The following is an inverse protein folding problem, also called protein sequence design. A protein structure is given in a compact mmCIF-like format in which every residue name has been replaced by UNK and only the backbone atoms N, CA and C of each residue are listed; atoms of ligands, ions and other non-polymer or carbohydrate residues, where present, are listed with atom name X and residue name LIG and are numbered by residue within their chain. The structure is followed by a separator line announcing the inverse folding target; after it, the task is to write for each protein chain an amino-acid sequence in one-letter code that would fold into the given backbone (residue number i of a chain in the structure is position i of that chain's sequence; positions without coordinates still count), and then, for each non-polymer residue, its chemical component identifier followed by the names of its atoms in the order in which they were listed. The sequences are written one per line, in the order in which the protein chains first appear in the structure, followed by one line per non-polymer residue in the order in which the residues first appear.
data_IF_353253275229
#
_entry.id   IF_353253275229
#
_cell.length_a   1.000
_cell.length_b   1.000
_cell.length_c   1.000
_cell.angle_alpha   90.00
_cell.angle_beta   90.00
_cell.angle_gamma   90.00
#
_symmetry.space_group_name_H-M   'P 1'
#
loop_
_entity.id
_entity.type
_entity.pdbx_description
1 polymer ?
#
# COMPACT_ATOMS: atom_id res chain seq x y z
N UNK A 1 1.82 30.80 -47.45
CA UNK A 1 1.56 30.01 -45.84
C UNK A 1 -0.13 29.62 -45.97
N UNK A 2 -0.26 28.03 -45.88
CA UNK A 2 -1.28 27.46 -45.59
C UNK A 2 -2.26 27.28 -44.66
N UNK A 3 -3.35 28.12 -44.25
CA UNK A 3 -4.17 28.27 -43.32
C UNK A 3 -4.61 26.70 -42.86
N UNK A 4 -4.18 26.55 -42.05
CA UNK A 4 -4.37 25.12 -40.81
C UNK A 4 -5.24 25.49 -40.20
N UNK A 5 -6.97 24.66 -40.24
CA UNK A 5 -8.04 24.93 -39.70
C UNK A 5 -8.04 23.58 -38.33
N UNK A 6 -8.39 23.72 -37.41
CA UNK A 6 -8.84 22.47 -36.04
C UNK A 6 -9.92 21.77 -36.36
N UNK A 7 -9.49 20.63 -36.04
CA UNK A 7 -10.70 19.66 -35.86
C UNK A 7 -11.66 19.94 -35.47
N UNK A 8 -11.85 20.77 -34.39
CA UNK A 8 -13.18 21.28 -34.16
C UNK A 8 -14.17 21.95 -35.21
N UNK A 9 -13.29 22.92 -35.36
CA UNK A 9 -13.62 24.07 -36.50
C UNK A 9 -13.96 23.24 -37.41
N UNK A 10 -13.41 22.24 -38.39
CA UNK A 10 -14.01 21.37 -39.11
C UNK A 10 -15.72 20.97 -38.88
N UNK A 11 -14.96 19.62 -37.73
CA UNK A 11 -16.40 19.69 -37.20
C UNK A 11 -17.73 20.59 -37.05
N UNK A 12 -17.69 21.81 -36.53
CA UNK A 12 -18.66 22.82 -36.28
C UNK A 12 -19.17 22.68 -37.80
N UNK A 13 -18.52 23.25 -38.81
CA UNK A 13 -18.78 23.91 -40.72
C UNK A 13 -19.59 22.23 -40.57
N UNK A 14 -19.06 21.14 -40.69
CA UNK A 14 -19.81 19.88 -41.52
C UNK A 14 -20.80 19.73 -40.63
N UNK A 15 -21.09 19.77 -39.47
CA UNK A 15 -22.69 20.11 -38.79
C UNK A 15 -23.42 20.94 -39.44
N UNK A 16 -23.47 22.05 -39.46
CA UNK A 16 -23.79 23.47 -40.47
C UNK A 16 -24.23 22.71 -41.71
N UNK A 17 -23.28 21.85 -42.52
CA UNK A 17 -23.26 21.56 -44.12
C UNK A 17 -24.19 20.11 -43.41
N UNK A 18 -24.46 19.39 -42.97
CA UNK A 18 -25.04 18.19 -42.52
C UNK A 18 -26.87 19.02 -42.36
N UNK A 19 -27.06 20.42 -41.60
CA UNK A 19 -28.07 20.81 -41.47
C UNK A 19 -28.90 21.00 -42.35
N UNK A 20 -28.44 21.51 -43.39
CA UNK A 20 -29.16 21.50 -44.96
C UNK A 20 -29.72 23.31 -45.01
N UNK A 21 -29.43 23.83 -43.85
CA UNK A 21 -29.80 25.01 -43.79
C UNK A 21 -29.55 26.41 -44.55
N UNK A 22 -28.35 26.17 -45.15
CA UNK A 22 -27.42 26.91 -46.00
C UNK A 22 -26.88 26.46 -46.90
N UNK A 23 -26.49 26.99 -48.56
CA UNK A 23 -26.05 26.56 -49.14
C UNK A 23 -24.32 26.75 -48.81
N UNK A 24 -23.94 25.52 -50.17
CA UNK A 24 -22.26 25.25 -49.36
C UNK A 24 -21.69 26.52 -49.80
N UNK A 25 -22.08 27.59 -50.79
CA UNK A 25 -21.80 28.88 -50.93
C UNK A 25 -21.55 29.96 -49.64
N UNK A 26 -23.18 29.75 -49.30
CA UNK A 26 -23.29 30.90 -48.35
C UNK A 26 -22.25 30.50 -46.97
N UNK A 27 -22.10 29.17 -46.41
CA UNK A 27 -21.35 28.67 -46.08
C UNK A 27 -20.10 28.94 -45.55
N UNK A 28 -19.24 28.95 -47.08
CA UNK A 28 -18.45 29.69 -47.26
C UNK A 28 -17.86 30.92 -47.57
N UNK A 29 -18.73 31.80 -47.50
CA UNK A 29 -18.59 33.27 -47.66
C UNK A 29 -19.13 33.23 -46.00
N UNK A 30 -19.63 32.57 -44.84
CA UNK A 30 -20.19 32.81 -43.30
C UNK A 30 -18.19 32.86 -42.69
N UNK A 31 -17.78 31.41 -43.01
CA UNK A 31 -16.44 31.00 -42.25
C UNK A 31 -15.17 31.26 -43.01
N UNK A 32 -15.32 32.46 -44.11
CA UNK A 32 -14.40 32.65 -45.21
C UNK A 32 -13.47 31.64 -45.59
N UNK A 33 -14.22 30.54 -45.80
CA UNK A 33 -13.41 29.21 -46.49
C UNK A 33 -14.07 29.00 -47.89
N UNK A 34 -12.98 28.56 -48.48
CA UNK A 34 -12.99 28.22 -50.22
C UNK A 34 -14.01 27.08 -50.25
N UNK A 35 -15.24 27.00 -51.24
CA UNK A 35 -16.15 26.30 -51.10
C UNK A 35 -15.35 24.78 -51.50
N UNK A 36 -14.39 24.90 -52.42
CA UNK A 36 -13.78 23.58 -52.90
C UNK A 36 -13.22 22.52 -51.70
N UNK A 37 -12.78 23.54 -50.50
CA UNK A 37 -12.58 23.32 -49.31
C UNK A 37 -13.72 22.04 -48.85
N UNK A 38 -14.87 22.87 -48.50
CA UNK A 38 -16.05 22.41 -47.91
C UNK A 38 -16.53 20.95 -48.58
N UNK A 39 -16.15 20.97 -49.82
CA UNK A 39 -16.79 20.24 -50.86
C UNK A 39 -15.86 19.05 -50.55
N UNK A 40 -14.30 19.00 -50.49
CA UNK A 40 -13.45 17.92 -49.92
C UNK A 40 -13.61 17.44 -48.15
N UNK A 41 -14.16 18.20 -47.28
CA UNK A 41 -13.88 18.23 -45.96
C UNK A 41 -15.27 17.15 -45.85
N UNK A 42 -15.99 17.69 -46.64
CA UNK A 42 -17.84 16.80 -46.78
C UNK A 42 -17.63 15.49 -46.89
N UNK A 43 -16.45 15.56 -48.15
CA UNK A 43 -16.42 14.17 -48.76
C UNK A 43 -15.40 13.45 -47.75
N UNK A 44 -14.40 13.88 -46.97
CA UNK A 44 -13.48 13.19 -45.97
C UNK A 44 -14.21 12.79 -44.58
N UNK A 45 -14.74 13.93 -44.02
CA UNK A 45 -16.22 13.22 -42.96
C UNK A 45 -16.95 12.48 -43.26
N UNK A 46 -17.70 12.45 -44.79
CA UNK A 46 -18.60 11.30 -44.70
C UNK A 46 -17.83 9.90 -44.65
N UNK A 47 -16.76 9.62 -45.24
CA UNK A 47 -15.49 8.49 -45.61
C UNK A 47 -15.36 8.02 -44.13
N UNK A 48 -14.80 8.87 -43.15
CA UNK A 48 -14.33 8.51 -42.03
C UNK A 48 -15.56 8.43 -40.85
N UNK A 49 -16.37 8.95 -41.09
CA UNK A 49 -17.84 8.55 -40.25
C UNK A 49 -17.79 7.16 -40.02
N UNK A 50 -18.04 5.80 -40.67
CA UNK A 50 -18.08 4.47 -40.32
C UNK A 50 -16.90 4.35 -39.12
N UNK A 51 -15.29 4.74 -39.20
CA UNK A 51 -14.53 4.36 -38.32
C UNK A 51 -14.90 5.03 -37.31
N UNK A 52 -15.05 5.98 -36.74
CA UNK A 52 -15.33 6.57 -35.62
C UNK A 52 -16.29 5.71 -34.63
N UNK A 53 -17.32 5.06 -35.52
CA UNK A 53 -18.10 4.48 -34.99
C UNK A 53 -17.36 3.05 -34.26
N UNK A 54 -16.04 2.05 -34.84
CA UNK A 54 -15.49 1.36 -34.54
C UNK A 54 -14.23 1.95 -33.83
N UNK A 55 -13.87 3.10 -33.94
CA UNK A 55 -12.57 3.38 -33.56
C UNK A 55 -13.12 3.79 -31.67
N UNK A 56 -14.46 4.08 -31.46
CA UNK A 56 -14.60 4.20 -29.92
C UNK A 56 -14.95 2.54 -29.38
N UNK A 57 -15.09 1.87 -30.40
CA UNK A 57 -15.58 0.22 -29.19
C UNK A 57 -13.81 -0.34 -29.58
N UNK A 58 -12.77 0.16 -30.47
CA UNK A 58 -11.35 -0.44 -30.30
C UNK A 58 -10.79 0.52 -29.09
N UNK A 59 -10.92 1.74 -29.08
CA UNK A 59 -10.47 2.74 -28.08
C UNK A 59 -11.19 2.00 -26.45
N UNK A 60 -12.28 1.93 -26.71
CA UNK A 60 -13.26 1.50 -25.06
C UNK A 60 -12.13 -0.36 -24.78
N UNK A 61 -11.98 -0.58 -25.55
CA UNK A 61 -11.21 -2.45 -25.83
C UNK A 61 -10.11 -1.99 -25.17
N UNK A 62 -9.48 -1.26 -25.69
CA UNK A 62 -7.90 -1.14 -24.72
C UNK A 62 -7.88 0.04 -24.27
N UNK A 63 -8.74 0.59 -23.62
CA UNK A 63 -8.78 1.29 -22.45
C UNK A 63 -8.98 -0.10 -20.60
N UNK A 64 -10.35 -0.71 -21.42
CA UNK A 64 -10.71 -1.48 -20.29
C UNK A 64 -9.45 -2.85 -20.18
N UNK A 65 -9.03 -2.88 -21.52
CA UNK A 65 -7.56 -4.24 -20.88
C UNK A 65 -6.31 -3.35 -20.48
N UNK A 66 -6.27 -2.01 -20.79
CA UNK A 66 -5.19 -1.26 -19.65
C UNK A 66 -5.31 -1.22 -18.00
N UNK A 67 -6.93 -1.07 -18.03
CA UNK A 67 -7.28 -0.96 -16.76
C UNK A 67 -7.33 -2.50 -16.20
N UNK A 68 -7.67 -3.45 -16.86
CA UNK A 68 -7.38 -4.86 -15.98
C UNK A 68 -5.89 -4.97 -16.12
N UNK A 69 -5.12 -4.61 -16.66
CA UNK A 69 -3.40 -4.91 -16.47
C UNK A 69 -3.06 -4.13 -14.90
N UNK A 70 -3.85 -2.55 -15.16
CA UNK A 70 -3.14 -1.70 -14.00
C UNK A 70 -3.55 -2.73 -12.41
N UNK A 71 -5.09 -2.84 -12.79
CA UNK A 71 -5.87 -3.48 -11.58
C UNK A 71 -4.95 -5.25 -11.02
N UNK A 72 -4.23 -5.86 -11.95
CA UNK A 72 -3.48 -7.10 -11.51
C UNK A 72 -2.21 -6.42 -10.97
N UNK A 73 -1.72 -5.27 -11.65
CA UNK A 73 -0.07 -4.93 -11.25
C UNK A 73 -0.36 -4.54 -9.86
N UNK A 74 -1.55 -3.47 -9.62
CA UNK A 74 -1.95 -2.71 -8.05
C UNK A 74 -1.95 -3.68 -7.50
N UNK A 75 -2.44 -4.65 -7.60
CA UNK A 75 -3.36 -5.76 -6.58
C UNK A 75 -1.93 -7.05 -6.17
N UNK A 76 -0.80 -6.83 -7.13
CA UNK A 76 0.49 -7.56 -7.01
C UNK A 76 1.46 -6.48 -6.06
N UNK A 77 1.56 -5.18 -6.54
CA UNK A 77 2.19 -4.47 -5.60
C UNK A 77 1.59 -4.77 -3.92
N UNK A 78 0.15 -4.43 -4.23
CA UNK A 78 -0.41 -4.82 -2.79
C UNK A 78 -0.10 -5.91 -1.84
N UNK A 79 -0.14 -7.57 -2.70
CA UNK A 79 0.13 -8.48 -2.14
C UNK A 79 1.51 -8.00 -1.38
N UNK A 80 2.47 -7.75 -2.52
CA UNK A 80 4.27 -7.70 -1.79
C UNK A 80 4.24 -6.49 -0.33
N UNK A 81 3.35 -5.54 -0.82
CA UNK A 81 3.60 -4.76 0.61
C UNK A 81 2.91 -5.20 1.74
N UNK A 82 1.81 -5.92 1.52
CA UNK A 82 1.51 -6.64 2.67
C UNK A 82 2.23 -7.76 3.65
N UNK A 83 3.70 -8.08 2.78
CA UNK A 83 4.32 -9.41 3.12
C UNK A 83 4.59 -8.85 4.71
N UNK A 84 4.32 -10.05 5.72
CA UNK A 84 5.00 -10.28 6.80
C UNK A 84 6.20 -10.21 6.91
N UNK A 85 6.78 -9.86 8.31
CA UNK A 85 7.83 -10.16 8.14
C UNK A 85 8.73 -11.24 7.90
N UNK A 86 8.28 -12.34 8.65
CA UNK A 86 8.65 -13.81 8.29
C UNK A 86 8.38 -14.51 6.80
N UNK A 87 7.24 -14.09 6.03
CA UNK A 87 7.33 -14.18 4.06
C UNK A 87 8.64 -13.87 3.50
N UNK A 88 8.95 -12.54 4.31
CA UNK A 88 9.81 -11.49 3.51
C UNK A 88 11.27 -12.35 3.85
N UNK A 89 11.27 -13.14 5.05
CA UNK A 89 12.48 -13.32 5.39
C UNK A 89 12.78 -14.85 5.09
N UNK A 90 11.50 -15.76 4.97
CA UNK A 90 11.30 -16.75 3.94
C UNK A 90 12.58 -17.13 2.66
N UNK A 91 12.00 -15.62 2.04
CA UNK A 91 12.67 -15.30 0.81
C UNK A 91 13.99 -15.30 0.68
N UNK A 92 14.50 -14.99 1.68
CA UNK A 92 16.13 -15.28 1.37
C UNK A 92 17.07 -16.56 1.05
N UNK A 93 17.52 -16.14 0.29
CA UNK A 93 18.44 -17.54 -0.69
C UNK A 93 19.65 -17.35 0.12
N UNK A 94 20.04 -18.42 0.87
CA UNK A 94 21.16 -18.76 1.60
C UNK A 94 22.44 -19.62 1.57
N UNK A 95 22.35 -20.59 0.07
CA UNK A 95 23.22 -20.88 -0.54
C UNK A 95 22.67 -20.23 -2.25
N UNK A 96 24.05 -20.87 -2.48
CA UNK A 96 24.26 -20.43 -4.46
C UNK A 96 23.13 -18.97 -4.91
N UNK A 97 23.66 -18.22 -3.77
CA UNK A 97 22.56 -16.64 -4.49
C UNK A 97 23.79 -15.93 -5.10
N UNK A 98 22.94 -15.00 -6.37
CA UNK A 98 24.36 -14.35 -7.16
C UNK A 98 24.35 -12.81 -5.58
N UNK A 99 23.40 -12.62 -4.93
CA UNK A 99 23.27 -11.45 -4.33
C UNK A 99 23.82 -11.65 -2.81
N UNK A 100 24.39 -11.40 -2.38
CA UNK A 100 25.07 -11.30 -1.12
C UNK A 100 23.75 -10.86 0.27
N UNK A 101 24.05 -11.90 1.19
CA UNK A 101 22.82 -11.44 1.95
C UNK A 101 22.60 -10.32 2.72
N UNK A 102 23.41 -9.21 2.66
CA UNK A 102 23.34 -7.96 2.73
C UNK A 102 22.26 -7.32 1.90
N UNK A 103 22.65 -7.34 0.65
CA UNK A 103 21.46 -7.15 -0.70
C UNK A 103 20.56 -7.59 -0.46
N UNK A 104 20.12 -8.84 -0.11
CA UNK A 104 18.92 -9.64 0.52
C UNK A 104 17.87 -8.76 0.92
N UNK A 105 18.55 -8.55 2.19
CA UNK A 105 17.39 -8.21 3.71
C UNK A 105 17.51 -6.98 2.84
N UNK A 106 18.46 -5.97 2.81
CA UNK A 106 18.17 -4.60 2.15
C UNK A 106 17.02 -4.56 0.82
N UNK A 107 16.99 -5.45 0.04
CA UNK A 107 15.82 -5.02 -0.96
C UNK A 107 14.55 -5.92 -0.50
N UNK A 108 14.60 -6.74 0.56
CA UNK A 108 13.37 -7.20 1.14
C UNK A 108 12.94 -6.19 2.97
N UNK A 109 13.84 -5.38 2.65
CA UNK A 109 13.36 -4.11 3.62
C UNK A 109 13.58 -4.94 5.10
N UNK A 110 14.25 -5.69 5.22
CA UNK A 110 14.51 -6.79 6.73
C UNK A 110 15.74 -6.58 7.49
N UNK A 111 15.45 -5.62 8.86
CA UNK A 111 17.43 -5.72 9.40
C UNK A 111 17.76 -6.58 9.75
N UNK A 112 18.93 -6.70 9.46
CA UNK A 112 20.12 -7.54 9.18
C UNK A 112 20.35 -8.28 10.76
N UNK A 113 20.35 -7.23 11.71
CA UNK A 113 20.11 -8.43 12.81
C UNK A 113 19.33 -9.15 12.78
N UNK A 114 17.92 -8.87 12.39
CA UNK A 114 16.75 -9.90 12.36
C UNK A 114 16.76 -11.05 12.28
N UNK A 115 18.21 -11.39 10.98
CA UNK A 115 18.60 -12.84 10.46
C UNK A 115 19.11 -13.59 11.38
N UNK A 116 19.71 -13.02 12.25
CA UNK A 116 21.17 -13.85 13.52
C UNK A 116 19.73 -14.31 14.78
N UNK A 117 18.79 -13.26 14.69
CA UNK A 117 18.08 -13.51 16.15
C UNK A 117 17.16 -14.56 16.01
N UNK A 118 17.50 -15.44 17.23
CA UNK A 118 16.64 -16.87 17.20
C UNK A 118 15.34 -15.82 18.68
N UNK A 119 14.25 -16.26 18.12
CA UNK A 119 13.22 -15.71 19.10
C UNK A 119 13.83 -16.24 20.43
N UNK A 120 14.62 -16.32 21.71
CA UNK A 120 14.52 -17.15 22.95
C UNK A 120 13.52 -17.40 23.83
N UNK A 121 12.66 -18.63 24.02
CA UNK A 121 11.61 -18.82 24.86
C UNK A 121 12.39 -18.59 26.34
N UNK A 122 10.82 -17.99 27.20
CA UNK A 122 11.12 -17.57 28.53
C UNK A 122 11.67 -18.63 29.07
N UNK A 123 12.64 -18.14 29.57
CA UNK A 123 12.87 -19.96 30.67
C UNK A 123 12.13 -20.62 31.55
N UNK A 124 12.20 -21.39 31.71
CA UNK A 124 10.83 -22.49 32.60
C UNK A 124 11.15 -21.76 34.24
N UNK A 125 11.90 -21.56 34.42
CA UNK A 125 12.48 -20.62 35.86
C UNK A 125 11.88 -19.25 35.45
N UNK A 126 12.48 -18.20 34.74
CA UNK A 126 11.57 -17.26 34.32
C UNK A 126 10.19 -17.38 34.82
N UNK A 127 9.71 -18.26 34.36
CA UNK A 127 8.27 -18.53 33.99
C UNK A 127 7.22 -18.97 35.90
N UNK A 128 8.58 -19.65 36.10
CA UNK A 128 7.89 -19.99 37.43
C UNK A 128 8.23 -18.65 38.42
N UNK A 129 9.09 -18.06 38.27
CA UNK A 129 9.07 -17.03 39.17
C UNK A 129 8.56 -15.87 38.71
N UNK A 130 7.73 -15.73 37.70
CA UNK A 130 6.89 -14.79 37.56
C UNK A 130 5.27 -15.22 38.28
N UNK A 131 5.41 -16.53 37.88
CA UNK A 131 3.90 -16.95 38.48
C UNK A 131 4.50 -16.87 40.29
N UNK A 132 5.03 -17.11 40.84
CA UNK A 132 5.25 -16.62 42.20
C UNK A 132 4.88 -15.23 42.76
N UNK A 133 5.74 -14.38 41.74
CA UNK A 133 5.55 -12.99 42.03
C UNK A 133 3.98 -12.86 42.01
N UNK A 134 2.99 -13.39 41.11
CA UNK A 134 1.86 -13.20 40.62
C UNK A 134 1.15 -13.67 41.79
N UNK A 135 1.14 -14.67 42.15
CA UNK A 135 0.11 -15.21 43.49
C UNK A 135 0.65 -14.24 44.94
N UNK A 136 2.12 -13.91 45.36
CA UNK A 136 2.30 -13.04 46.11
C UNK A 136 1.66 -11.32 45.95
N UNK A 137 1.46 -11.20 44.91
CA UNK A 137 0.95 -10.23 44.42
C UNK A 137 -0.49 -9.66 45.10
N UNK A 138 -1.07 -10.95 44.22
CA UNK A 138 -2.73 -11.64 44.66
C UNK A 138 -3.02 -11.46 46.18
N UNK A 139 -2.14 -12.01 46.70
CA UNK A 139 -2.37 -12.32 48.14
C UNK A 139 -2.08 -11.00 48.76
N UNK A 140 -1.09 -10.01 48.47
CA UNK A 140 -0.38 -8.74 49.42
C UNK A 140 -0.51 -7.96 48.07
N UNK A 141 -1.28 -7.16 47.59
CA UNK A 141 -1.47 -5.69 46.69
C UNK A 141 -0.71 -5.01 46.54
N UNK A 142 -0.05 -4.40 48.21
CA UNK A 142 0.33 -3.61 49.12
C UNK A 142 2.15 -3.98 48.72
N UNK A 143 2.58 -5.20 48.13
CA UNK A 143 3.84 -5.08 48.44
C UNK A 143 4.66 -4.98 47.32
N UNK A 144 5.79 -3.95 47.10
CA UNK A 144 6.40 -3.47 46.11
C UNK A 144 7.71 -5.00 46.25
N UNK A 145 8.31 -4.35 44.98
CA UNK A 145 9.71 -5.49 45.04
C UNK A 145 10.68 -5.80 46.02
N UNK A 146 10.80 -5.04 46.92
CA UNK A 146 11.74 -5.40 47.82
C UNK A 146 10.74 -6.38 48.60
N UNK A 147 9.62 -6.34 48.62
CA UNK A 147 8.96 -7.53 50.24
C UNK A 147 9.03 -8.44 49.28
N UNK A 148 8.12 -8.74 48.11
CA UNK A 148 7.78 -9.67 47.21
C UNK A 148 9.76 -10.21 47.26
N UNK A 149 10.58 -9.45 46.98
CA UNK A 149 11.63 -10.80 46.77
C UNK A 149 12.12 -10.87 47.99
N UNK A 150 11.92 -10.59 49.09
CA UNK A 150 12.15 -11.13 50.28
C UNK A 150 11.38 -12.39 50.67
N UNK A 151 10.23 -12.28 50.26
CA UNK A 151 9.14 -13.81 50.21
C UNK A 151 9.19 -14.71 48.99
N UNK A 152 9.70 -14.01 48.34
CA UNK A 152 10.71 -15.39 47.16
C UNK A 152 12.08 -15.95 47.76
N UNK A 153 12.89 -15.02 48.46
CA UNK A 153 13.88 -15.61 49.89
C UNK A 153 12.94 -16.21 50.97
N UNK A 154 12.60 -16.21 51.47
CA UNK A 154 11.93 -17.11 51.88
C UNK A 154 11.03 -18.67 51.26
N UNK A 155 10.67 -18.81 50.14
CA UNK A 155 10.20 -19.43 49.53
C UNK A 155 11.18 -20.12 49.07
N UNK A 156 12.64 -20.29 48.97
CA UNK A 156 14.31 -20.53 48.97
C UNK A 156 14.52 -20.11 47.39
N UNK A 157 13.89 -19.43 46.94
CA UNK A 157 14.75 -18.04 45.57
C UNK A 157 15.10 -17.09 45.45
N UNK A 158 16.46 -17.19 45.41
CA UNK A 158 17.05 -16.13 45.51
C UNK A 158 17.29 -15.18 44.42
N UNK A 159 16.33 -13.79 44.02
CA UNK A 159 16.49 -13.35 42.88
C UNK A 159 16.90 -11.54 43.51
N UNK A 160 17.48 -11.28 42.50
CA UNK A 160 18.01 -9.68 42.61
C UNK A 160 16.60 -9.06 42.42
N UNK A 161 16.46 -7.76 43.53
CA UNK A 161 15.37 -6.25 43.64
C UNK A 161 14.99 -6.05 41.97
N UNK A 162 16.05 -6.04 41.26
CA UNK A 162 15.72 -5.06 39.81
C UNK A 162 15.47 -6.15 39.43
N UNK A 163 15.30 -7.80 39.19
CA UNK A 163 14.93 -8.44 38.63
C UNK A 163 13.80 -8.83 38.95
N UNK A 164 12.87 -8.53 40.23
CA UNK A 164 12.07 -8.63 41.24
C UNK A 164 11.17 -7.08 40.31
N UNK A 165 11.46 -6.37 40.20
CA UNK A 165 11.23 -4.79 39.25
C UNK A 165 10.44 -5.00 38.47
N UNK A 166 11.99 -5.72 37.24
CA UNK A 166 11.84 -6.14 35.70
C UNK A 166 9.94 -6.58 35.29
N UNK A 167 10.17 -7.88 36.47
CA UNK A 167 9.09 -8.44 36.22
C UNK A 167 8.31 -8.08 36.24
N UNK A 168 7.67 -7.61 37.87
CA UNK A 168 6.55 -6.55 38.02
C UNK A 168 6.00 -5.80 36.63
N UNK A 169 7.37 -4.86 36.26
CA UNK A 169 6.67 -3.84 34.94
C UNK A 169 6.19 -4.92 33.50
N UNK A 170 6.78 -5.98 33.46
CA UNK A 170 6.52 -6.84 32.70
C UNK A 170 5.05 -7.29 32.70
N UNK A 171 4.88 -7.45 33.69
CA UNK A 171 3.26 -8.35 34.18
C UNK A 171 2.54 -7.05 34.81
N UNK A 172 2.91 -5.06 34.33
CA UNK A 172 1.74 -4.75 34.64
C UNK A 172 1.53 -4.43 35.96
N UNK A 173 1.86 -4.91 36.95
CA UNK A 173 1.82 -4.65 38.57
C UNK A 173 2.63 -3.80 39.08
N UNK A 174 1.83 -2.83 40.22
CA UNK A 174 2.34 -2.27 41.54
C UNK A 174 1.57 -1.85 42.46
N UNK A 175 2.79 -2.28 42.99
CA UNK A 175 2.34 -2.27 44.78
C UNK A 175 1.16 -0.81 44.82
N UNK A 176 -0.13 -0.61 45.31
CA UNK A 176 -1.26 -0.28 45.63
C UNK A 176 -1.22 -0.03 46.62
N UNK A 177 -0.98 1.36 47.17
CA UNK A 177 -1.25 1.91 48.53
C UNK A 177 -2.50 2.66 48.60
N UNK A 178 -3.10 2.80 50.16
CA UNK A 178 -4.10 3.02 49.94
C UNK A 178 -4.37 4.55 50.09
N UNK A 179 -4.22 6.16 49.34
CA UNK A 179 -4.83 7.22 49.14
C UNK A 179 -4.88 7.38 50.61
N UNK A 180 -4.77 8.43 50.95
CA UNK A 180 -5.20 8.74 52.67
C UNK A 180 -5.87 10.45 52.04
N UNK A 181 -7.49 10.16 51.94
CA UNK A 181 -8.02 11.06 51.40
C UNK A 181 -8.09 12.32 52.69
#
# INVERSE_FOLDING_TARGET
MRKRYSAAFKTQVFQELLRGEKTIAQIAAAHKVHPNLLSQWKAAALKGMPSLFDENRKAAAIKAEHESQLEKLYGQIGRLSTLTRAERAAMIERIDSKLTLSTQVELLGISRSSLYYHPVLPSPEEVRIKRLIDEIYIAQPYYGSRRIGAELERKGITIARKTVQKHMREMGIAAVFPVQT
#
